data_IF_535580813772
#
_entry.id   IF_535580813772
#
_cell.length_a   1.000
_cell.length_b   1.000
_cell.length_c   1.000
_cell.angle_alpha   90.00
_cell.angle_beta   90.00
_cell.angle_gamma   90.00
#
_symmetry.space_group_name_H-M   'P 1'
#
loop_
_entity.id
_entity.type
_entity.pdbx_description
1 polymer ?
#
# COMPACT_ATOMS: atom_id res chain seq x y z
N UNK A 1 4.75 15.35 6.61
CA UNK A 1 3.30 14.74 6.22
C UNK A 1 3.42 13.36 6.94
N UNK A 2 1.99 12.99 7.46
CA UNK A 2 1.79 11.79 8.45
C UNK A 2 0.83 10.90 7.76
N UNK A 3 0.14 11.31 6.54
CA UNK A 3 -0.84 10.78 5.69
C UNK A 3 -0.98 11.22 4.43
N UNK A 4 -0.84 10.14 3.10
CA UNK A 4 -0.90 10.89 2.08
C UNK A 4 -2.50 9.87 1.46
N UNK A 5 -2.91 10.56 0.75
CA UNK A 5 -3.92 10.02 -0.50
C UNK A 5 -3.44 10.67 -1.87
N UNK A 6 -3.50 8.69 -2.22
CA UNK A 6 -3.32 8.30 -4.15
C UNK A 6 -4.59 7.74 -4.23
N UNK A 7 -5.38 8.13 -3.76
CA UNK A 7 -6.98 6.93 -4.06
C UNK A 7 -7.75 7.76 -5.59
N UNK A 8 -8.20 6.73 -6.45
CA UNK A 8 -8.72 7.03 -7.64
C UNK A 8 -7.82 7.44 -8.81
N UNK A 9 -6.99 6.53 -9.02
CA UNK A 9 -5.82 7.47 -9.61
C UNK A 9 -5.19 6.03 -11.18
N UNK A 10 -4.35 6.14 -11.92
CA UNK A 10 -3.98 5.20 -12.72
C UNK A 10 -2.64 4.57 -12.17
N UNK A 11 -2.37 4.09 -10.90
CA UNK A 11 -1.21 4.02 -10.13
C UNK A 11 -1.53 2.13 -10.38
N UNK A 12 -0.15 2.29 -11.23
CA UNK A 12 0.30 0.33 -11.48
C UNK A 12 1.44 0.08 -10.48
N UNK A 13 2.34 1.18 -10.26
CA UNK A 13 3.04 0.97 -9.38
C UNK A 13 3.46 2.42 -8.26
N UNK A 14 4.10 2.42 -7.70
CA UNK A 14 4.59 3.56 -6.86
C UNK A 14 6.44 4.17 -6.53
N UNK A 15 6.80 5.21 -6.93
CA UNK A 15 8.14 5.28 -7.61
C UNK A 15 9.11 5.23 -6.06
N UNK A 16 9.93 4.43 -6.36
CA UNK A 16 11.09 4.53 -5.32
C UNK A 16 11.48 5.48 -4.46
N UNK A 17 11.28 7.04 -4.69
CA UNK A 17 10.88 8.14 -4.00
C UNK A 17 10.47 8.28 -3.02
N UNK A 18 9.15 6.91 -2.69
CA UNK A 18 8.37 6.95 -1.53
C UNK A 18 8.67 7.01 -0.36
N UNK A 19 9.99 6.25 -0.21
CA UNK A 19 11.08 5.93 0.83
C UNK A 19 11.12 7.20 1.48
N UNK A 20 11.61 8.28 0.82
CA UNK A 20 12.13 9.59 1.73
C UNK A 20 10.85 10.04 3.04
N UNK A 21 9.46 9.76 2.23
CA UNK A 21 8.52 9.86 3.29
C UNK A 21 8.87 8.90 4.43
N UNK A 22 9.56 8.99 5.36
CA UNK A 22 9.59 8.58 6.63
C UNK A 22 8.95 8.50 7.73
N UNK A 23 8.52 9.76 7.72
CA UNK A 23 7.29 10.07 8.95
C UNK A 23 5.65 9.81 8.71
N UNK A 24 5.44 8.76 7.51
CA UNK A 24 4.30 8.56 6.26
C UNK A 24 3.52 7.58 7.63
N UNK A 25 2.77 8.00 7.98
CA UNK A 25 1.93 6.69 8.85
C UNK A 25 0.42 6.05 7.59
N UNK A 26 0.11 7.02 7.12
CA UNK A 26 -1.27 6.09 6.88
C UNK A 26 -0.78 6.74 5.42
N UNK A 27 -1.45 5.67 4.08
CA UNK A 27 -1.09 5.28 2.80
C UNK A 27 -2.61 5.16 2.04
N UNK A 28 -3.00 6.03 1.59
CA UNK A 28 -4.41 5.37 0.75
C UNK A 28 -4.16 5.35 -0.90
N UNK A 29 -4.25 4.04 -1.61
CA UNK A 29 -4.21 3.51 -2.41
C UNK A 29 -5.29 3.16 -3.30
N UNK A 30 -6.91 3.42 -2.18
CA UNK A 30 -8.01 3.04 -3.10
C UNK A 30 -8.11 3.04 -4.56
N UNK A 31 -8.74 2.47 -4.71
CA UNK A 31 -9.17 2.45 -6.98
C UNK A 31 -8.03 2.69 -7.78
N UNK A 32 -6.63 2.13 -7.23
CA UNK A 32 -5.48 2.29 -8.30
C UNK A 32 -5.49 0.87 -9.02
N UNK A 33 -4.57 0.92 -10.00
CA UNK A 33 -4.53 -0.54 -11.38
C UNK A 33 -2.88 -1.07 -10.25
N UNK A 34 -2.73 -0.95 -9.10
CA UNK A 34 -1.67 -1.86 -8.72
C UNK A 34 -1.96 -3.52 -8.66
N UNK A 35 -1.28 -3.85 -9.45
CA UNK A 35 -1.28 -5.56 -9.93
C UNK A 35 -0.28 -6.34 -8.95
N UNK A 36 0.87 -5.76 -8.19
CA UNK A 36 1.90 -6.23 -7.36
C UNK A 36 1.66 -5.23 -6.49
N UNK A 37 1.86 -5.85 -5.56
CA UNK A 37 2.66 -5.29 -4.09
C UNK A 37 3.95 -4.06 -4.06
N UNK A 38 3.99 -2.79 -4.41
CA UNK A 38 5.25 -2.00 -4.10
C UNK A 38 6.04 -2.88 -2.88
N UNK A 39 7.35 -3.41 -3.30
CA UNK A 39 8.37 -3.13 -2.65
C UNK A 39 8.32 -2.27 -1.69
N UNK A 40 8.41 -0.23 -2.40
CA UNK A 40 9.18 0.45 -1.59
C UNK A 40 8.02 0.66 0.00
N UNK A 41 6.97 -0.19 0.25
CA UNK A 41 6.17 0.39 1.17
C UNK A 41 6.46 -0.97 2.27
N UNK A 42 7.49 -1.68 2.25
CA UNK A 42 8.13 -2.21 2.69
C UNK A 42 8.97 -1.04 3.54
N UNK A 43 9.49 -0.41 2.81
CA UNK A 43 10.89 0.46 3.70
C UNK A 43 10.10 2.01 3.97
N UNK A 44 8.80 1.90 4.97
CA UNK A 44 8.28 2.75 5.10
C UNK A 44 8.01 2.66 6.67
N UNK A 45 9.28 2.84 7.77
CA UNK A 45 9.02 2.49 9.03
C UNK A 45 8.32 3.20 9.76
N UNK A 46 7.50 3.62 9.44
CA UNK A 46 6.15 3.91 10.15
C UNK A 46 5.01 3.83 9.89
N UNK A 47 4.47 3.22 8.66
CA UNK A 47 3.76 2.81 7.65
C UNK A 47 2.63 2.30 8.61
N UNK A 48 1.29 2.55 9.13
CA UNK A 48 0.55 1.95 10.31
C UNK A 48 -1.07 1.87 9.32
N UNK A 49 -1.51 2.57 8.64
CA UNK A 49 -2.34 2.22 7.80
C UNK A 49 -1.93 2.13 6.30
N UNK A 50 -2.83 1.54 5.20
CA UNK A 50 -2.47 1.04 4.12
C UNK A 50 -3.77 0.39 3.29
N UNK A 51 -4.65 1.55 3.04
CA UNK A 51 -5.72 0.96 2.13
C UNK A 51 -5.23 0.48 0.60
N UNK A 52 -5.16 -0.59 0.25
CA UNK A 52 -5.22 -1.37 -1.24
C UNK A 52 -6.49 -1.76 -1.50
N UNK A 53 -7.81 -1.48 -1.26
CA UNK A 53 -9.53 -1.51 -1.78
C UNK A 53 -9.57 -1.06 -3.36
N UNK A 54 -9.99 -1.76 -4.05
CA UNK A 54 -10.55 -1.58 -5.25
C UNK A 54 -9.37 -1.76 -6.29
N UNK A 55 -8.25 -2.90 -6.13
CA UNK A 55 -7.14 -2.67 -6.86
C UNK A 55 -7.08 -4.31 -7.02
N UNK A 56 -6.48 -4.47 -8.52
CA UNK A 56 -6.40 -6.15 -8.83
C UNK A 56 -5.65 -6.76 -8.21
N UNK A 57 -4.85 -6.80 -7.47
CA UNK A 57 -3.41 -7.27 -6.54
C UNK A 57 -4.51 -7.79 -5.28
N UNK A 58 -5.78 -7.33 -4.82
CA UNK A 58 -6.61 -7.76 -3.84
C UNK A 58 -7.26 -9.06 -4.08
N UNK A 59 -7.31 -9.53 -6.01
CA UNK A 59 -8.05 -10.55 -6.42
C UNK A 59 -6.95 -11.66 -5.99
N UNK A 60 -5.85 -11.46 -5.39
CA UNK A 60 -5.20 -12.83 -5.00
C UNK A 60 -4.92 -13.18 -3.69
N UNK A 61 -5.77 -13.61 -3.34
CA UNK A 61 -5.89 -14.31 -1.93
C UNK A 61 -4.37 -14.72 -1.26
N UNK A 62 -3.79 -15.51 -2.44
CA UNK A 62 -1.57 -15.67 -1.32
C UNK A 62 -1.18 -14.59 -1.49
N UNK A 63 -1.52 -13.53 -2.54
CA UNK A 63 -0.70 -12.56 -2.45
C UNK A 63 -1.03 -11.27 -1.14
N UNK A 64 -2.33 -11.38 -0.82
CA UNK A 64 -2.84 -10.76 0.73
C UNK A 64 -2.15 -11.06 1.81
N UNK A 65 -1.63 -12.77 1.93
CA UNK A 65 -0.94 -13.51 3.16
C UNK A 65 0.42 -12.80 3.18
N UNK A 66 1.05 -12.56 1.86
CA UNK A 66 2.45 -12.25 1.59
C UNK A 66 2.76 -10.94 2.19
N UNK A 67 1.94 -10.13 1.86
CA UNK A 67 1.86 -8.19 1.81
C UNK A 67 1.68 -8.34 3.61
N UNK A 68 0.74 -8.82 4.33
CA UNK A 68 0.38 -8.68 5.88
C UNK A 68 1.74 -9.18 6.37
N UNK A 69 2.59 -10.10 6.25
CA UNK A 69 3.98 -10.96 6.06
C UNK A 69 5.29 -10.00 6.47
N UNK A 70 4.72 -9.15 5.12
CA UNK A 70 5.90 -8.26 4.84
C UNK A 70 6.11 -6.70 5.75
N UNK A 71 4.86 -6.21 5.91
CA UNK A 71 4.64 -5.17 6.75
C UNK A 71 3.55 -5.81 7.91
N UNK A 72 3.94 -5.89 8.72
CA UNK A 72 2.71 -7.17 10.21
C UNK A 72 2.41 -6.23 11.17
N UNK A 73 3.30 -4.80 11.18
CA UNK A 73 3.13 -3.62 11.92
C UNK A 73 2.05 -2.63 11.18
N UNK A 74 1.60 -2.67 10.22
CA UNK A 74 0.63 -1.88 9.28
C UNK A 74 -0.59 -2.86 9.00
N UNK A 75 -1.88 -1.94 9.43
CA UNK A 75 -2.98 -2.33 9.29
C UNK A 75 -3.61 -2.37 7.65
N UNK A 76 -3.33 -3.33 7.20
CA UNK A 76 -4.05 -3.00 5.51
C UNK A 76 -5.53 -3.15 5.39
N UNK A 77 -6.18 -2.73 4.32
CA UNK A 77 -7.58 -2.91 4.27
C UNK A 77 -7.24 -3.04 2.81
N UNK A 78 -8.60 -4.80 2.38
CA UNK A 78 -8.49 -5.68 1.11
C UNK A 78 -9.73 -5.27 0.84
N UNK A 79 -11.12 -4.45 1.31
CA UNK A 79 -12.59 -4.14 1.02
C UNK A 79 -12.71 -3.99 -0.24
N UNK A 80 -14.00 -4.67 -0.98
CA UNK A 80 -14.53 -4.75 -2.58
C UNK A 80 -14.86 -3.50 -2.74
#
# INVERSE_FOLDING_TARGET
MRKLSLEHNHLIDLPTSLVRLQKLESLNLRANQLSVFPEVLQKLPNLRFLDLSQNPLVHSASLRHQIQALIPQCRITFQW
#
